data_IF_982684603632
#
_entry.id   IF_982684603632
#
_cell.length_a   1.000
_cell.length_b   1.000
_cell.length_c   1.000
_cell.angle_alpha   90.00
_cell.angle_beta   90.00
_cell.angle_gamma   90.00
#
_symmetry.space_group_name_H-M   'P 1'
#
loop_
_entity.id
_entity.type
_entity.pdbx_description
1 polymer ?
#
# COMPACT_ATOMS: atom_id res chain seq x y z
N UNK A 1 -24.23 11.97 -7.82
CA UNK A 1 -22.76 11.82 -7.63
C UNK A 1 -22.73 11.05 -6.59
N UNK A 2 -22.26 9.91 -6.80
CA UNK A 2 -21.38 8.22 -6.19
C UNK A 2 -20.27 8.78 -5.42
N UNK A 3 -20.74 8.68 -3.85
CA UNK A 3 -19.25 9.10 -2.80
C UNK A 3 -17.97 8.44 -3.46
N UNK A 4 -17.13 9.22 -3.32
CA UNK A 4 -15.78 8.95 -3.86
C UNK A 4 -15.43 8.22 -2.64
N UNK A 5 -14.97 6.77 -2.39
CA UNK A 5 -14.34 5.98 -1.48
C UNK A 5 -13.55 6.70 -0.17
N UNK A 6 -13.76 7.39 0.40
CA UNK A 6 -12.35 7.74 1.32
C UNK A 6 -11.54 6.90 1.66
N UNK A 7 -10.66 7.42 1.27
CA UNK A 7 -9.13 6.50 1.84
C UNK A 7 -8.23 6.99 2.88
N UNK A 8 -8.03 6.15 3.60
CA UNK A 8 -6.73 7.24 4.47
C UNK A 8 -6.29 7.74 4.52
N UNK A 9 -5.06 8.57 5.26
CA UNK A 9 -4.69 9.41 4.74
C UNK A 9 -3.44 8.60 4.00
N UNK A 10 -2.84 9.41 3.29
CA UNK A 10 -1.73 8.95 2.34
C UNK A 10 -2.24 7.57 1.62
N UNK A 11 -3.32 7.29 1.29
CA UNK A 11 -3.83 6.67 -0.05
C UNK A 11 -5.02 7.47 -1.05
N UNK A 12 -4.69 6.48 -1.91
CA UNK A 12 -5.52 6.92 -3.24
C UNK A 12 -6.41 5.99 -3.67
N UNK A 13 -8.16 6.56 -3.84
CA UNK A 13 -8.36 5.05 -4.22
C UNK A 13 -8.14 5.15 -6.18
N UNK A 14 -7.98 3.73 -6.52
CA UNK A 14 -7.84 3.21 -8.02
C UNK A 14 -9.00 2.19 -8.07
N UNK A 15 -9.39 2.26 -9.50
CA UNK A 15 -10.52 1.50 -9.95
C UNK A 15 -9.92 0.17 -10.23
N UNK A 16 -8.39 0.01 -10.03
CA UNK A 16 -7.31 -1.48 -10.33
C UNK A 16 -6.35 -1.26 -9.35
N UNK A 17 -7.09 -1.95 -8.10
CA UNK A 17 -5.64 -2.22 -6.95
C UNK A 17 -4.76 -2.95 -7.25
N UNK A 18 -3.65 -3.52 -7.31
CA UNK A 18 -2.91 -4.64 -7.44
C UNK A 18 -3.04 -5.28 -6.46
N UNK A 19 -2.87 -6.90 -6.46
CA UNK A 19 -3.55 -7.75 -5.56
C UNK A 19 -2.53 -7.38 -4.30
N UNK A 20 -0.99 -7.23 -4.23
CA UNK A 20 -0.44 -6.90 -2.70
C UNK A 20 0.47 -5.62 -3.47
N UNK A 21 0.42 -4.99 -2.59
CA UNK A 21 1.23 -3.55 -2.26
C UNK A 21 2.52 -4.32 -1.58
N UNK A 22 3.52 -2.90 -2.04
CA UNK A 22 4.97 -3.12 -1.48
C UNK A 22 4.74 -2.60 0.03
N UNK A 23 5.82 -3.79 0.64
CA UNK A 23 5.90 -3.46 2.11
C UNK A 23 7.52 -3.15 2.62
N UNK A 24 7.25 -2.06 4.06
CA UNK A 24 8.44 -2.35 4.49
C UNK A 24 9.23 -3.34 3.97
N UNK A 25 8.48 -4.43 4.66
CA UNK A 25 9.67 -6.18 4.32
C UNK A 25 9.35 -6.70 3.70
N UNK A 26 8.37 -6.35 2.74
CA UNK A 26 8.61 -6.75 1.23
C UNK A 26 8.03 -6.18 0.05
N UNK A 27 9.90 -6.06 -0.12
CA UNK A 27 10.10 -5.17 -1.72
C UNK A 27 10.01 -6.30 -2.63
N UNK A 28 9.47 -7.09 -2.74
CA UNK A 28 8.96 -8.28 -3.52
C UNK A 28 8.19 -8.17 -4.97
N UNK A 29 8.63 -8.94 -5.95
CA UNK A 29 7.65 -8.84 -7.30
C UNK A 29 6.27 -9.58 -6.50
N UNK A 30 5.20 -8.22 -7.01
CA UNK A 30 4.19 -7.83 -6.42
C UNK A 30 3.70 -8.97 -7.49
N UNK A 31 3.13 -10.46 -7.06
CA UNK A 31 2.24 -11.37 -8.32
C UNK A 31 1.25 -10.48 -8.84
N UNK A 32 1.44 -10.53 -10.31
CA UNK A 32 0.20 -9.86 -11.44
C UNK A 32 -1.18 -10.74 -10.53
N UNK A 33 -2.16 -9.81 -10.25
CA UNK A 33 -3.34 -10.36 -10.19
C UNK A 33 -3.71 -11.38 -11.42
N UNK A 34 -3.82 -13.10 -10.97
CA UNK A 34 -4.60 -13.55 -12.18
C UNK A 34 -5.82 -12.81 -12.53
N UNK A 35 -6.54 -12.74 -11.67
CA UNK A 35 -8.01 -12.16 -11.73
C UNK A 35 -8.55 -10.43 -12.46
N UNK A 36 -9.65 -10.38 -12.49
CA UNK A 36 -10.21 -8.78 -13.15
C UNK A 36 -9.75 -8.16 -11.69
N UNK A 37 -9.50 -6.71 -12.06
CA UNK A 37 -8.62 -6.07 -11.13
C UNK A 37 -9.91 -5.19 -10.53
N UNK A 38 -9.80 -4.78 -9.07
CA UNK A 38 -10.97 -4.91 -7.83
C UNK A 38 -10.34 -3.10 -7.53
N UNK A 39 -11.61 -2.34 -7.47
CA UNK A 39 -11.21 -0.67 -6.69
C UNK A 39 -10.67 -1.30 -5.96
N UNK A 40 -10.20 -0.22 -5.05
CA UNK A 40 -9.66 -0.12 -3.69
C UNK A 40 -8.81 1.03 -3.58
N UNK A 41 -8.60 1.29 -1.89
CA UNK A 41 -7.44 2.82 -1.61
C UNK A 41 -5.76 1.71 -1.87
N UNK A 42 -5.17 2.28 -2.68
CA UNK A 42 -3.89 1.94 -2.48
C UNK A 42 -2.51 3.45 -2.16
N UNK A 43 -1.47 3.04 -1.94
CA UNK A 43 -0.63 4.33 -1.20
C UNK A 43 -0.16 5.15 -2.51
N UNK A 44 -0.20 6.14 -2.16
CA UNK A 44 -0.05 7.00 -3.15
C UNK A 44 1.53 6.98 -3.47
N UNK A 45 1.69 7.48 -4.60
CA UNK A 45 2.66 7.69 -5.33
C UNK A 45 4.04 7.83 -4.32
N UNK A 46 5.15 7.24 -3.92
CA UNK A 46 6.43 7.67 -3.46
C UNK A 46 6.27 7.05 -1.70
N UNK A 47 4.98 6.15 -1.82
CA UNK A 47 4.51 5.99 0.07
C UNK A 47 4.46 4.68 -0.30
N UNK A 48 5.04 3.81 0.88
CA UNK A 48 5.05 2.29 0.56
C UNK A 48 4.25 1.73 2.29
N UNK A 49 3.58 0.63 2.11
CA UNK A 49 2.41 0.22 3.36
C UNK A 49 3.87 -0.31 5.00
N UNK A 50 3.48 0.28 5.73
CA UNK A 50 4.24 -0.76 6.99
C UNK A 50 4.34 -2.17 6.43
N UNK A 51 3.03 -2.29 7.09
CA UNK A 51 3.23 -3.67 7.07
C UNK A 51 1.76 -4.35 6.25
N UNK A 52 1.18 -5.01 5.86
CA UNK A 52 0.42 -5.90 5.37
C UNK A 52 -0.95 -5.00 5.82
N UNK A 53 -1.68 -4.59 5.11
CA UNK A 53 -2.84 -4.01 6.11
C UNK A 53 -2.71 -2.31 6.63
N UNK A 54 -1.33 -2.25 6.94
CA UNK A 54 -0.61 -1.23 7.79
C UNK A 54 -0.83 0.17 6.98
N UNK A 55 -0.91 1.31 7.54
CA UNK A 55 -1.11 2.72 6.97
C UNK A 55 0.46 2.51 6.01
N UNK A 56 0.50 3.93 5.11
CA UNK A 56 1.19 4.14 4.07
C UNK A 56 1.96 5.45 4.92
N UNK A 57 3.74 5.00 4.67
CA UNK A 57 4.19 6.28 4.69
C UNK A 57 5.32 6.14 3.54
N UNK A 58 6.16 6.99 4.36
CA UNK A 58 7.58 7.41 3.16
C UNK A 58 8.73 6.19 3.41
N UNK A 59 9.22 5.68 2.81
CA UNK A 59 10.06 4.64 2.76
C UNK A 59 10.77 5.10 3.15
N UNK A 60 11.84 6.19 3.81
CA UNK A 60 12.42 6.89 4.50
C UNK A 60 12.24 6.59 5.94
N UNK A 61 11.15 6.49 6.39
CA UNK A 61 9.97 5.94 7.85
C UNK A 61 10.22 4.24 8.07
N UNK A 62 10.05 3.32 6.84
CA UNK A 62 10.45 2.27 7.02
C UNK A 62 11.20 1.92 8.50
N UNK A 63 12.73 2.94 8.42
CA UNK A 63 13.78 1.93 9.30
C UNK A 63 13.32 2.34 10.57
N UNK A 64 12.61 3.53 10.87
CA UNK A 64 12.18 3.90 12.15
C UNK A 64 11.17 3.50 12.90
N UNK A 65 10.89 2.40 12.10
CA UNK A 65 9.06 1.48 12.47
C UNK A 65 9.62 0.61 13.25
N UNK A 66 10.97 -0.82 12.40
CA UNK A 66 11.37 -1.60 12.92
C UNK A 66 12.09 -1.58 13.99
N UNK A 67 12.09 -1.76 15.34
CA UNK A 67 13.10 -1.80 16.24
C UNK A 67 13.70 -3.83 16.20
N UNK A 68 13.79 -4.06 15.37
CA UNK A 68 13.94 -5.34 14.88
C UNK A 68 15.61 -5.39 14.75
N UNK A 69 16.70 -4.95 16.12
CA UNK A 69 17.43 -5.22 16.36
C UNK A 69 17.57 -7.27 15.74
N UNK A 70 18.97 -6.81 15.33
CA UNK A 70 19.84 -8.19 15.23
C UNK A 70 20.17 -8.99 16.28
#
# INVERSE_FOLDING_TARGET
>A
MKPQPTCPTNERYTCCKPCRESTCLSTGLLPKCAGPCKGGCICKNGYIRVINNGRCVLPSKCSSTFPFKF
#
